data_IF_117704858978
#
_entry.id   IF_117704858978
#
_cell.length_a   1.000
_cell.length_b   1.000
_cell.length_c   1.000
_cell.angle_alpha   90.00
_cell.angle_beta   90.00
_cell.angle_gamma   90.00
#
_symmetry.space_group_name_H-M   'P 1'
#
loop_
_entity.id
_entity.type
_entity.pdbx_description
1 polymer ?
#
# COMPACT_ATOMS: atom_id res chain seq x y z
N UNK A 1 32.42 6.71 -14.76
CA UNK A 1 31.58 5.98 -15.23
C UNK A 1 29.84 6.47 -15.34
N UNK A 2 29.68 6.86 -16.71
CA UNK A 2 28.12 7.30 -16.86
C UNK A 2 27.24 6.27 -15.63
N UNK A 3 26.23 6.68 -15.30
CA UNK A 3 25.05 6.58 -14.35
C UNK A 3 24.40 5.33 -15.89
N UNK A 4 23.82 4.54 -15.21
CA UNK A 4 23.04 3.64 -16.30
C UNK A 4 21.93 4.81 -16.42
N UNK A 5 21.19 4.64 -17.27
CA UNK A 5 20.26 5.47 -18.44
C UNK A 5 18.97 5.05 -16.99
N UNK A 6 18.18 6.63 -16.17
CA UNK A 6 16.93 6.27 -15.53
C UNK A 6 16.02 5.78 -16.77
N UNK A 7 15.27 4.85 -15.79
CA UNK A 7 13.88 4.26 -16.58
C UNK A 7 13.13 5.46 -16.58
N UNK A 8 12.57 5.68 -17.99
CA UNK A 8 11.21 6.76 -18.07
C UNK A 8 10.42 6.26 -17.54
N UNK A 9 9.52 7.78 -16.76
CA UNK A 9 8.71 7.80 -15.53
C UNK A 9 7.45 8.86 -16.18
N UNK A 10 6.14 7.66 -14.91
CA UNK A 10 4.96 8.49 -15.95
C UNK A 10 4.54 8.49 -13.96
N UNK A 11 4.61 10.00 -13.70
CA UNK A 11 3.87 10.14 -12.24
C UNK A 11 2.57 10.61 -12.59
N UNK A 12 1.60 9.68 -11.81
CA UNK A 12 -0.21 10.78 -12.01
C UNK A 12 -0.46 10.60 -10.69
N UNK A 13 -0.89 11.58 -10.17
CA UNK A 13 -1.28 12.27 -9.09
C UNK A 13 -2.87 11.96 -9.14
N UNK A 14 -3.51 11.92 -8.31
CA UNK A 14 -4.76 11.96 -7.75
C UNK A 14 -5.53 12.79 -6.60
N UNK A 15 -6.68 13.76 -6.73
CA UNK A 15 -6.44 14.31 -5.14
C UNK A 15 -8.08 14.85 -5.53
N UNK A 16 -8.85 14.92 -4.53
CA UNK A 16 -10.44 15.22 -4.21
C UNK A 16 -10.34 16.70 -4.31
N UNK A 17 -11.93 17.21 -5.12
CA UNK A 17 -11.58 18.62 -5.90
C UNK A 17 -12.74 19.10 -4.72
N UNK A 18 -12.12 20.34 -4.03
CA UNK A 18 -13.45 21.37 -3.15
C UNK A 18 -14.43 22.01 -3.35
N UNK A 19 -14.95 21.15 -4.63
CA UNK A 19 -16.58 21.73 -5.31
C UNK A 19 -17.54 21.25 -4.34
N UNK A 20 -18.97 22.21 -4.38
CA UNK A 20 -19.85 21.18 -3.81
C UNK A 20 -20.49 20.32 -3.88
N UNK A 21 -20.30 19.61 -5.04
CA UNK A 21 -21.07 18.61 -5.66
C UNK A 21 -19.90 17.26 -5.11
N UNK A 22 -20.48 16.41 -4.41
CA UNK A 22 -20.04 15.31 -4.00
C UNK A 22 -19.15 14.30 -5.08
N UNK A 23 -18.10 13.91 -4.56
CA UNK A 23 -17.11 12.62 -5.54
C UNK A 23 -16.30 12.94 -6.87
N UNK A 24 -16.36 14.62 -7.03
CA UNK A 24 -15.54 14.79 -7.55
C UNK A 24 -13.68 14.66 -7.56
N UNK A 25 -13.07 14.46 -7.99
CA UNK A 25 -11.81 14.41 -8.33
C UNK A 25 -10.88 14.61 -9.56
N UNK A 26 -9.53 15.32 -9.50
CA UNK A 26 -8.89 16.05 -10.47
C UNK A 26 -7.70 14.90 -10.32
N UNK A 27 -7.64 14.53 -11.59
CA UNK A 27 -6.26 13.38 -12.30
C UNK A 27 -5.42 14.23 -12.67
N UNK A 28 -4.21 14.22 -12.34
CA UNK A 28 -3.48 15.01 -13.18
C UNK A 28 -1.67 13.64 -13.82
N UNK A 29 -0.77 14.55 -14.53
CA UNK A 29 0.23 13.79 -14.60
C UNK A 29 1.53 14.85 -14.13
N UNK A 30 2.26 14.61 -12.88
CA UNK A 30 3.08 14.86 -12.29
C UNK A 30 4.45 15.27 -13.04
N UNK A 31 4.73 14.01 -13.79
CA UNK A 31 6.09 13.66 -14.69
C UNK A 31 5.78 12.78 -15.68
N UNK A 32 6.42 12.80 -16.95
CA UNK A 32 6.23 11.93 -18.22
C UNK A 32 6.92 12.10 -18.89
N UNK A 33 7.85 11.16 -19.64
CA UNK A 33 9.03 11.19 -20.38
C UNK A 33 9.06 12.08 -21.65
N UNK A 34 8.30 13.25 -21.61
CA UNK A 34 8.24 13.76 -23.04
C UNK A 34 7.88 15.12 -22.47
N UNK A 35 8.26 16.24 -22.83
CA UNK A 35 7.84 17.45 -23.09
C UNK A 35 6.48 18.20 -22.77
N UNK A 36 5.34 17.64 -23.05
CA UNK A 36 4.10 18.26 -23.01
C UNK A 36 3.33 17.13 -22.24
N UNK A 37 4.12 16.51 -21.15
CA UNK A 37 3.75 15.45 -20.36
C UNK A 37 2.57 16.09 -19.00
N UNK A 38 2.36 17.03 -18.79
CA UNK A 38 1.59 17.89 -17.64
C UNK A 38 -0.03 18.15 -18.47
N UNK A 39 -0.79 16.75 -17.96
CA UNK A 39 -2.34 16.78 -18.27
C UNK A 39 -2.98 16.67 -17.19
N UNK A 40 -4.04 17.53 -16.88
CA UNK A 40 -5.34 17.62 -15.87
C UNK A 40 -6.68 17.06 -16.35
N UNK A 41 -7.30 16.03 -15.65
CA UNK A 41 -8.17 15.43 -15.94
C UNK A 41 -9.35 15.27 -14.66
N UNK A 42 -10.36 16.06 -14.59
CA UNK A 42 -11.24 16.04 -13.90
C UNK A 42 -12.25 14.95 -13.86
N UNK A 43 -12.76 13.99 -13.11
CA UNK A 43 -13.63 13.25 -12.95
C UNK A 43 -14.32 12.79 -11.76
N UNK A 44 -15.54 12.43 -12.01
CA UNK A 44 -16.33 11.78 -11.22
C UNK A 44 -16.18 10.52 -10.78
N UNK A 45 -16.53 10.22 -9.16
CA UNK A 45 -15.91 8.83 -8.69
C UNK A 45 -17.77 8.32 -9.07
N UNK A 46 -17.62 7.87 -9.58
CA UNK A 46 -18.69 7.05 -10.26
C UNK A 46 -19.59 5.76 -9.49
N UNK A 47 -20.59 5.51 -9.56
CA UNK A 47 -21.50 5.15 -8.48
C UNK A 47 -21.11 3.10 -8.43
N UNK A 48 -21.02 3.08 -10.01
CA UNK A 48 -20.67 1.51 -9.84
C UNK A 48 -19.17 1.17 -9.78
N UNK A 49 -18.17 2.00 -9.36
CA UNK A 49 -16.86 1.77 -8.84
C UNK A 49 -16.94 1.58 -7.35
N UNK A 50 -18.34 2.81 -6.67
CA UNK A 50 -18.58 2.38 -5.19
C UNK A 50 -18.83 1.00 -4.96
N UNK A 51 -19.81 0.53 -6.04
CA UNK A 51 -20.69 -1.05 -5.78
C UNK A 51 -19.55 -2.23 -5.83
N UNK A 52 -18.82 -1.88 -7.28
CA UNK A 52 -18.00 -2.70 -7.12
C UNK A 52 -16.61 -2.72 -6.17
N UNK A 53 -16.08 -1.79 -5.40
CA UNK A 53 -15.51 -1.75 -3.97
C UNK A 53 -16.34 -2.66 -2.84
N UNK A 54 -17.45 -1.82 -2.43
CA UNK A 54 -18.52 -2.46 -1.55
C UNK A 54 -18.45 -4.54 -2.20
N UNK A 55 -18.72 -4.64 -2.83
CA UNK A 55 -19.08 -6.08 -3.18
C UNK A 55 -17.51 -7.04 -2.69
N UNK A 56 -16.81 -6.57 -3.40
CA UNK A 56 -15.42 -6.97 -3.30
C UNK A 56 -15.12 -7.08 -1.69
N UNK A 57 -15.35 -5.97 -1.09
CA UNK A 57 -15.18 -5.74 0.42
C UNK A 57 -15.84 -6.65 1.77
N UNK A 58 -17.23 -7.08 0.87
CA UNK A 58 -18.02 -8.05 1.36
C UNK A 58 -17.49 -9.48 1.24
N UNK A 59 -16.50 -9.54 0.80
CA UNK A 59 -15.61 -11.21 0.45
C UNK A 59 -15.16 -11.21 1.72
N UNK A 60 -14.82 -10.50 2.35
CA UNK A 60 -13.46 -10.37 3.34
C UNK A 60 -14.37 -10.17 4.80
N UNK A 61 -15.40 -9.49 4.58
CA UNK A 61 -15.94 -9.32 6.26
C UNK A 61 -17.83 -9.41 6.09
N UNK A 62 -17.67 -11.02 5.97
CA UNK A 62 -19.31 -11.15 5.19
C UNK A 62 -20.05 -11.11 7.26
N UNK A 63 -19.14 -10.61 7.87
CA UNK A 63 -20.07 -9.62 9.30
C UNK A 63 -19.21 -8.74 9.66
N UNK A 64 -20.44 -7.78 9.20
CA UNK A 64 -20.03 -5.95 9.80
C UNK A 64 -18.88 -5.16 9.13
N UNK A 65 -19.42 -4.19 8.20
CA UNK A 65 -18.93 -2.92 7.85
C UNK A 65 -20.05 -2.29 8.52
N UNK A 66 -20.14 -1.79 9.49
CA UNK A 66 -20.74 -0.32 9.82
C UNK A 66 -21.03 0.15 8.12
N UNK A 67 -22.72 0.40 7.49
CA UNK A 67 -22.39 1.52 6.68
C UNK A 67 -21.60 2.64 6.92
N UNK A 68 -20.83 3.12 5.46
CA UNK A 68 -20.39 4.83 5.62
C UNK A 68 -21.72 5.56 5.35
N UNK A 69 -21.80 6.20 6.78
CA UNK A 69 -23.12 7.05 6.18
C UNK A 69 -23.09 8.35 5.01
N UNK A 70 -23.23 7.50 3.72
CA UNK A 70 -23.96 8.54 2.76
C UNK A 70 -25.07 8.51 2.49
N UNK A 71 -25.21 9.13 3.24
CA UNK A 71 -27.13 9.56 2.44
C UNK A 71 -28.67 8.73 2.53
N UNK A 72 -29.32 8.95 3.96
CA UNK A 72 -30.75 8.85 3.91
C UNK A 72 -30.98 7.12 3.95
N UNK A 73 -32.51 7.07 4.60
CA UNK A 73 -32.43 5.56 5.18
C UNK A 73 -33.79 4.65 4.49
N UNK A 74 -34.16 3.71 4.76
CA UNK A 74 -34.98 2.80 4.26
C UNK A 74 -35.13 2.29 2.72
N UNK A 75 -36.21 1.07 2.46
CA UNK A 75 -35.82 -0.07 3.49
C UNK A 75 -35.84 -1.21 3.19
N UNK A 76 -35.61 -2.52 4.02
CA UNK A 76 -35.21 -3.71 3.90
C UNK A 76 -36.61 -4.71 2.90
N UNK A 77 -36.19 -4.88 1.64
CA UNK A 77 -36.69 -6.05 0.94
C UNK A 77 -36.06 -6.82 1.24
N UNK A 78 -36.17 -8.07 2.33
CA UNK A 78 -36.66 -9.54 1.74
C UNK A 78 -36.22 -9.90 0.61
N UNK A 79 -35.54 -11.10 0.22
CA UNK A 79 -35.73 -11.76 -0.74
C UNK A 79 -34.74 -13.02 -0.79
N UNK A 80 -35.07 -14.04 -0.05
CA UNK A 80 -34.62 -15.27 -0.36
C UNK A 80 -34.77 -16.05 -1.24
N UNK A 81 -33.61 -16.62 -2.45
CA UNK A 81 -34.09 -18.08 -3.15
C UNK A 81 -33.11 -19.02 -2.56
N UNK A 82 -34.18 -19.95 -1.73
CA UNK A 82 -32.97 -21.50 -1.56
C UNK A 82 -32.54 -21.26 -2.87
N UNK A 83 -31.12 -22.12 -2.35
CA UNK A 83 -30.03 -22.93 -3.26
C UNK A 83 -29.68 -24.06 -2.83
N UNK A 84 -29.74 -24.80 -3.11
CA UNK A 84 -28.94 -26.64 -2.16
C UNK A 84 -27.71 -26.15 -1.69
N UNK A 85 -27.14 -26.77 -0.83
CA UNK A 85 -25.42 -26.72 -0.59
C UNK A 85 -24.72 -27.74 -1.63
N UNK A 86 -24.77 -27.19 -2.45
CA UNK A 86 -23.14 -27.50 -3.68
C UNK A 86 -21.92 -27.42 -2.66
N UNK A 87 -20.69 -28.33 -3.27
CA UNK A 87 -19.51 -28.76 -2.40
C UNK A 87 -18.93 -26.95 -2.36
N UNK A 88 -18.53 -26.46 -1.35
CA UNK A 88 -18.31 -24.75 -1.33
C UNK A 88 -16.91 -24.22 -1.18
N UNK A 89 -16.05 -24.85 -1.83
CA UNK A 89 -14.71 -24.49 -2.28
C UNK A 89 -14.41 -23.98 -3.70
N UNK A 90 -15.15 -24.30 -4.57
CA UNK A 90 -14.52 -23.81 -5.82
C UNK A 90 -15.58 -22.69 -6.28
N UNK A 91 -16.60 -22.86 -6.43
CA UNK A 91 -17.70 -21.79 -5.91
C UNK A 91 -17.58 -20.17 -5.71
N UNK A 92 -16.49 -19.97 -4.77
CA UNK A 92 -16.00 -19.16 -4.06
C UNK A 92 -14.69 -18.82 -4.60
N UNK A 93 -14.22 -19.20 -5.14
CA UNK A 93 -12.87 -19.14 -5.81
C UNK A 93 -13.30 -18.06 -6.84
N UNK A 94 -14.26 -18.53 -7.96
CA UNK A 94 -14.41 -18.12 -9.28
C UNK A 94 -15.40 -16.82 -8.82
N UNK A 95 -16.28 -16.70 -7.51
CA UNK A 95 -16.97 -15.65 -7.19
C UNK A 95 -16.10 -14.44 -7.20
N UNK A 96 -14.96 -14.57 -6.32
CA UNK A 96 -14.07 -13.64 -5.49
C UNK A 96 -13.00 -12.55 -7.47
N UNK A 97 -12.69 -13.88 -7.44
CA UNK A 97 -11.58 -13.76 -9.00
C UNK A 97 -12.56 -12.94 -9.87
N UNK A 98 -14.14 -12.83 -9.94
CA UNK A 98 -14.75 -11.73 -10.98
C UNK A 98 -14.64 -10.85 -10.17
N UNK A 99 -15.22 -10.62 -8.95
CA UNK A 99 -15.61 -9.48 -8.02
C UNK A 99 -14.32 -8.56 -8.64
N UNK A 100 -12.75 -9.09 -8.07
CA UNK A 100 -11.37 -8.85 -8.32
C UNK A 100 -11.39 -8.25 -9.37
N UNK A 101 -11.97 -8.87 -10.74
CA UNK A 101 -11.78 -8.88 -12.38
C UNK A 101 -12.26 -7.24 -12.10
N UNK A 102 -13.56 -7.64 -12.12
CA UNK A 102 -14.75 -6.42 -12.41
C UNK A 102 -14.24 -4.85 -11.93
N UNK A 103 -13.67 -5.10 -10.54
CA UNK A 103 -13.24 -3.53 -9.30
C UNK A 103 -11.89 -3.53 -10.03
N UNK A 104 -11.20 -4.18 -10.70
CA UNK A 104 -9.83 -4.27 -11.51
C UNK A 104 -9.76 -2.92 -12.69
N UNK A 105 -10.71 -3.27 -13.83
CA UNK A 105 -11.01 -3.15 -14.59
C UNK A 105 -11.65 -1.58 -14.73
N UNK A 106 -13.09 -1.64 -13.25
CA UNK A 106 -13.48 -0.65 -13.21
C UNK A 106 -12.58 0.68 -12.98
N UNK A 107 -11.72 0.51 -11.98
CA UNK A 107 -10.48 1.38 -11.84
C UNK A 107 -9.65 1.41 -12.62
N UNK A 108 -9.08 0.39 -13.50
CA UNK A 108 -8.54 0.96 -15.29
C UNK A 108 -9.13 2.35 -15.70
N UNK A 109 -10.57 1.48 -16.15
CA UNK A 109 -11.24 2.88 -16.90
C UNK A 109 -11.70 3.89 -16.50
N UNK A 110 -11.64 3.86 -14.78
CA UNK A 110 -11.98 5.27 -14.37
C UNK A 110 -10.26 6.22 -14.47
N UNK A 111 -9.23 5.54 -14.30
CA UNK A 111 -8.04 6.34 -13.61
C UNK A 111 -7.65 6.61 -15.65
N UNK A 112 -7.29 5.91 -16.48
CA UNK A 112 -6.79 5.78 -17.95
C UNK A 112 -8.02 6.24 -18.45
N UNK A 113 -8.56 7.63 -18.62
CA UNK A 113 -9.02 8.00 -19.99
C UNK A 113 -8.50 9.20 -20.27
N UNK A 114 -9.11 9.54 -21.40
CA UNK A 114 -8.68 10.64 -22.39
C UNK A 114 -7.36 10.90 -22.44
N UNK A 115 -6.54 12.33 -22.08
CA UNK A 115 -5.27 12.56 -21.83
C UNK A 115 -4.70 11.33 -21.07
N UNK A 116 -4.84 11.08 -20.06
CA UNK A 116 -3.98 10.53 -19.09
C UNK A 116 -4.07 9.11 -19.82
N UNK A 117 -4.86 8.81 -20.31
CA UNK A 117 -4.71 7.34 -21.10
C UNK A 117 -3.75 7.39 -22.57
N UNK A 118 -3.68 9.05 -22.89
CA UNK A 118 -3.02 9.31 -24.14
C UNK A 118 -1.06 9.26 -23.51
N UNK A 119 -1.50 9.69 -22.71
CA UNK A 119 0.00 9.81 -21.44
C UNK A 119 1.08 8.91 -21.24
N UNK A 120 0.17 7.84 -20.68
CA UNK A 120 0.58 6.17 -20.50
C UNK A 120 1.09 5.56 -21.95
N UNK A 121 0.16 5.69 -22.74
CA UNK A 121 0.31 5.25 -24.22
C UNK A 121 2.25 5.99 -24.78
N UNK A 122 1.74 7.16 -24.97
CA UNK A 122 3.12 7.44 -25.22
C UNK A 122 3.99 7.53 -24.53
N UNK A 123 4.51 7.21 -22.89
CA UNK A 123 5.06 6.92 -22.56
C UNK A 123 5.74 5.11 -22.24
N UNK A 124 4.75 4.81 -22.49
CA UNK A 124 4.93 3.21 -23.00
C UNK A 124 5.59 3.23 -23.83
N UNK A 125 5.49 4.29 -25.51
CA UNK A 125 6.08 4.07 -26.32
C UNK A 125 7.60 4.50 -26.47
N UNK A 126 8.11 5.34 -25.61
CA UNK A 126 9.06 5.81 -25.17
C UNK A 126 10.09 4.89 -24.75
N UNK A 127 9.27 4.19 -23.67
CA UNK A 127 9.78 2.80 -23.06
C UNK A 127 10.58 2.26 -23.85
N UNK A 128 9.44 1.35 -24.88
CA UNK A 128 9.70 0.35 -25.41
C UNK A 128 10.80 1.04 -26.39
N UNK A 129 11.06 2.37 -26.86
CA UNK A 129 12.11 2.92 -27.87
C UNK A 129 13.22 3.04 -27.48
N UNK A 130 13.27 2.96 -25.70
CA UNK A 130 14.40 3.10 -25.25
C UNK A 130 15.17 1.57 -24.80
N UNK A 131 13.86 0.14 -24.55
CA UNK A 131 14.24 -0.60 -24.28
C UNK A 131 14.35 -0.83 -22.75
N UNK A 132 13.53 0.33 -22.11
CA UNK A 132 13.35 0.35 -21.03
C UNK A 132 11.74 0.12 -20.29
N UNK A 133 12.32 -0.72 -18.77
CA UNK A 133 10.51 -0.71 -18.23
C UNK A 133 9.95 0.87 -17.67
N UNK A 134 8.71 0.46 -18.75
CA UNK A 134 8.26 2.34 -17.87
C UNK A 134 7.78 2.26 -15.99
N UNK A 135 8.73 3.21 -15.27
CA UNK A 135 7.99 3.37 -13.97
C UNK A 135 6.36 4.05 -14.05
N UNK A 136 5.94 3.69 -13.83
CA UNK A 136 4.39 4.05 -13.38
C UNK A 136 4.23 4.17 -11.84
N UNK A 137 3.72 5.87 -11.64
CA UNK A 137 3.79 6.21 -10.14
C UNK A 137 2.38 6.65 -9.82
N UNK A 138 1.73 6.51 -8.81
CA UNK A 138 0.04 6.86 -8.69
C UNK A 138 0.70 7.41 -6.97
N UNK A 139 0.53 8.76 -7.20
CA UNK A 139 0.36 9.66 -6.10
C UNK A 139 -1.13 10.01 -5.40
N UNK A 140 -1.55 9.07 -4.50
CA UNK A 140 -2.53 9.27 -3.97
C UNK A 140 -2.90 10.19 -2.76
N UNK A 141 -3.37 11.21 -3.24
CA UNK A 141 -3.73 12.08 -1.93
C UNK A 141 -5.17 12.59 -1.56
N UNK A 142 -6.03 11.81 -1.65
CA UNK A 142 -7.41 11.45 -1.51
C UNK A 142 -7.26 10.49 -0.26
N UNK A 143 -7.56 10.33 0.95
CA UNK A 143 -7.53 9.58 1.88
C UNK A 143 -8.86 8.23 1.72
N UNK A 144 -9.72 8.36 1.19
CA UNK A 144 -10.74 7.52 1.39
C UNK A 144 -10.35 6.29 -0.37
N UNK A 145 -9.06 7.24 -1.03
CA UNK A 145 -8.85 5.84 -2.23
C UNK A 145 -7.73 5.31 -1.77
N UNK A 146 -6.63 5.93 -0.72
CA UNK A 146 -5.64 5.01 -0.24
C UNK A 146 -5.85 3.66 -0.10
N UNK A 147 -6.92 3.02 0.51
CA UNK A 147 -7.50 1.50 0.92
C UNK A 147 -7.56 0.91 -0.99
N UNK A 148 -8.30 1.73 -1.80
CA UNK A 148 -8.26 0.86 -2.99
C UNK A 148 -7.21 -0.32 -3.57
N UNK A 149 -7.00 -1.49 -3.92
CA UNK A 149 -6.14 -1.81 -4.47
C UNK A 149 -5.62 -1.67 -6.24
N UNK A 150 -4.85 -0.27 -6.22
CA UNK A 150 -4.54 -0.23 -7.52
C UNK A 150 -3.80 -0.94 -7.92
N UNK A 151 -2.80 -2.02 -7.48
CA UNK A 151 -2.22 -3.05 -8.60
C UNK A 151 -3.18 -3.58 -9.03
N UNK A 152 -4.57 -4.70 -8.82
CA UNK A 152 -5.16 -5.29 -9.56
C UNK A 152 -5.64 -4.59 -10.66
N UNK A 153 -5.71 -3.40 -10.91
CA UNK A 153 -6.12 -2.75 -12.02
C UNK A 153 -5.76 -3.51 -13.54
N UNK A 154 -6.74 -3.22 -14.25
CA UNK A 154 -6.53 -4.52 -15.36
C UNK A 154 -6.76 -3.87 -17.21
N UNK A 155 -6.45 -3.51 -17.89
CA UNK A 155 -7.00 -3.05 -18.89
C UNK A 155 -8.34 -3.75 -19.67
N UNK A 156 -8.57 -4.80 -19.57
CA UNK A 156 -9.59 -5.54 -20.31
C UNK A 156 -9.61 -6.87 -19.64
N UNK A 157 -11.03 -7.28 -20.01
CA UNK A 157 -10.99 -8.93 -19.71
C UNK A 157 -10.18 -10.01 -20.21
N UNK A 158 -9.73 -10.80 -19.35
CA UNK A 158 -8.77 -11.85 -19.35
C UNK A 158 -6.82 -11.16 -19.89
N UNK A 159 -7.25 -10.09 -19.54
CA UNK A 159 -5.60 -8.96 -19.52
C UNK A 159 -5.35 -9.02 -17.81
N UNK A 160 -4.01 -9.25 -17.34
CA UNK A 160 -3.48 -9.72 -16.57
C UNK A 160 -3.12 -8.09 -15.83
N UNK A 161 -3.48 -7.78 -14.67
CA UNK A 161 -3.27 -6.86 -13.95
C UNK A 161 -1.76 -6.16 -14.09
N UNK A 162 -2.06 -4.75 -14.52
CA UNK A 162 -0.77 -3.93 -15.08
C UNK A 162 0.10 -3.95 -14.36
N UNK A 163 0.11 -4.22 -13.10
CA UNK A 163 0.89 -4.39 -12.44
C UNK A 163 1.99 -5.61 -12.27
N UNK A 164 1.50 -6.87 -13.06
CA UNK A 164 2.32 -7.75 -13.55
C UNK A 164 3.03 -8.13 -14.63
N UNK A 165 2.98 -6.94 -15.05
CA UNK A 165 4.13 -6.61 -16.62
C UNK A 165 4.49 -6.40 -16.31
N UNK A 166 6.58 -7.32 -17.02
CA UNK A 166 7.24 -7.27 -16.93
C UNK A 166 7.74 -5.72 -17.53
N UNK A 167 7.27 -4.92 -18.64
CA UNK A 167 7.84 -3.21 -19.16
C UNK A 167 7.21 -2.40 -18.06
N UNK A 168 6.81 -3.04 -17.00
CA UNK A 168 5.85 -2.03 -15.98
C UNK A 168 6.46 -2.01 -14.55
N UNK A 169 7.17 -0.83 -14.21
CA UNK A 169 7.42 -0.79 -12.44
C UNK A 169 6.23 0.10 -12.17
N UNK A 170 5.30 -0.76 -11.72
CA UNK A 170 4.39 -0.01 -10.61
C UNK A 170 4.31 0.44 -9.21
N UNK A 171 3.93 1.40 -9.16
CA UNK A 171 4.33 1.97 -7.44
C UNK A 171 3.10 2.93 -7.32
N UNK A 172 2.90 3.24 -5.90
CA UNK A 172 1.88 4.06 -5.28
C UNK A 172 2.73 4.52 -3.65
N UNK A 173 1.95 5.85 -4.05
CA UNK A 173 2.69 6.87 -2.71
C UNK A 173 0.99 7.67 -2.19
N UNK A 174 1.06 7.31 -1.08
CA UNK A 174 0.12 7.86 -0.65
C UNK A 174 -0.31 9.07 0.36
N UNK A 175 1.13 9.66 0.25
CA UNK A 175 1.41 11.13 1.08
C UNK A 175 1.69 12.29 0.37
N UNK A 176 1.37 13.60 0.47
CA UNK A 176 1.91 14.71 -0.01
C UNK A 176 2.85 15.11 0.95
N UNK A 177 4.43 14.29 0.52
CA UNK A 177 5.28 13.92 0.90
C UNK A 177 6.44 14.83 0.27
N UNK A 178 6.15 16.04 0.25
CA UNK A 178 7.23 17.46 -0.56
C UNK A 178 8.83 15.87 -0.53
N UNK A 179 9.18 15.95 -1.20
CA UNK A 179 10.41 15.48 -1.56
C UNK A 179 11.47 15.42 -0.47
N UNK A 180 11.57 14.52 0.04
CA UNK A 180 12.50 15.03 1.23
C UNK A 180 13.80 15.54 0.60
N UNK A 181 14.10 16.61 1.20
CA UNK A 181 15.71 17.15 1.11
C UNK A 181 16.95 15.92 0.67
N UNK A 182 17.85 15.73 -0.49
CA UNK A 182 18.40 14.88 -0.48
C UNK A 182 19.22 14.89 0.82
N UNK A 183 18.96 13.93 1.84
CA UNK A 183 19.82 13.48 2.84
C UNK A 183 21.52 13.17 2.35
N UNK A 184 22.24 13.98 3.68
CA UNK A 184 23.80 13.73 3.01
C UNK A 184 23.87 12.25 2.61
N UNK A 185 24.78 10.94 2.17
CA UNK A 185 25.11 9.81 2.25
C UNK A 185 25.35 9.59 3.80
N UNK A 186 24.86 9.20 4.33
CA UNK A 186 24.98 8.64 5.78
C UNK A 186 25.84 7.32 5.79
N UNK A 187 26.91 6.99 5.97
CA UNK A 187 28.05 5.67 6.43
C UNK A 187 27.23 4.80 7.16
N UNK A 188 26.19 5.40 7.38
CA UNK A 188 25.88 3.71 8.49
C UNK A 188 24.08 3.89 7.81
N UNK A 189 23.50 2.54 7.74
CA UNK A 189 21.97 2.42 7.42
C UNK A 189 21.33 2.38 9.11
N UNK A 190 20.50 3.69 9.47
CA UNK A 190 20.15 3.75 10.83
C UNK A 190 18.60 3.31 10.22
N UNK A 191 18.08 2.20 11.59
CA UNK A 191 16.65 1.88 11.05
C UNK A 191 16.45 1.71 12.66
N UNK A 192 14.69 2.40 12.55
CA UNK A 192 14.18 2.46 14.42
C UNK A 192 12.97 1.39 13.39
N UNK A 193 13.21 0.53 14.69
CA UNK A 193 12.28 -0.64 14.43
C UNK A 193 11.06 -0.38 16.09
N UNK A 194 10.03 -0.34 16.05
CA UNK A 194 8.65 0.12 16.43
C UNK A 194 7.68 -1.30 16.73
N UNK A 195 8.17 -1.98 18.26
CA UNK A 195 6.88 -2.80 18.02
C UNK A 195 6.25 -2.46 19.19
N UNK A 196 4.52 -2.96 18.77
CA UNK A 196 3.36 -2.44 19.73
C UNK A 196 2.65 -4.26 20.14
N UNK A 197 1.89 -4.30 21.08
CA UNK A 197 0.57 -4.95 21.08
C UNK A 197 -0.54 -4.51 21.15
N UNK A 198 -1.75 -4.64 20.61
CA UNK A 198 -3.25 -4.17 20.62
C UNK A 198 -3.55 -5.27 21.82
N UNK A 199 -3.17 -4.71 22.69
CA UNK A 199 -3.74 -4.73 24.09
C UNK A 199 -5.26 -4.78 24.08
N UNK A 200 -6.66 -5.42 23.88
CA UNK A 200 -7.93 -5.29 24.05
C UNK A 200 -8.06 -4.10 25.47
N UNK A 201 -8.54 -2.91 24.81
CA UNK A 201 -8.74 -1.99 26.05
C UNK A 201 -10.46 -2.17 26.43
N UNK A 202 -10.74 -2.94 27.39
CA UNK A 202 -11.82 -3.51 28.18
C UNK A 202 -11.87 -4.74 28.37
N UNK A 203 -11.56 -4.59 29.58
CA UNK A 203 -11.67 -5.35 31.04
C UNK A 203 -11.14 -5.27 31.97
N UNK A 204 -11.97 -4.70 33.43
CA UNK A 204 -11.43 -4.53 35.21
C UNK A 204 -10.26 -5.22 35.11
N UNK A 205 -9.61 -4.88 35.49
CA UNK A 205 -8.30 -5.18 36.65
C UNK A 205 -8.56 -6.01 37.41
N UNK A 206 -8.30 -7.40 37.42
CA UNK A 206 -8.34 -7.89 38.35
C UNK A 206 -6.42 -9.15 38.97
N UNK A 207 -6.09 -9.39 39.26
CA UNK A 207 -4.49 -9.51 39.90
C UNK A 207 -4.21 -10.73 38.98
N UNK A 208 -4.85 -11.27 38.11
CA UNK A 208 -4.19 -12.58 36.86
C UNK A 208 -3.64 -11.96 35.78
N UNK A 209 -3.76 -10.53 35.47
CA UNK A 209 -3.10 -9.90 34.56
C UNK A 209 -1.30 -9.54 34.20
N UNK A 210 -0.91 -9.73 35.20
CA UNK A 210 0.14 -9.22 35.39
C UNK A 210 1.10 -10.36 34.58
N UNK A 211 0.57 -11.57 34.91
CA UNK A 211 1.11 -12.85 34.38
C UNK A 211 1.23 -12.51 32.50
N UNK A 212 0.07 -12.23 32.58
CA UNK A 212 -0.44 -12.14 30.51
C UNK A 212 0.10 -11.00 30.29
N UNK A 213 0.51 -9.86 30.30
CA UNK A 213 1.21 -8.84 30.04
C UNK A 213 3.04 -8.67 30.36
N UNK A 214 3.31 -9.32 31.01
CA UNK A 214 4.54 -9.77 31.02
C UNK A 214 4.78 -11.22 29.95
N UNK A 215 4.46 -11.88 29.99
CA UNK A 215 4.34 -12.57 28.99
C UNK A 215 4.02 -12.10 27.34
N UNK A 216 3.31 -11.44 26.92
CA UNK A 216 3.21 -10.73 25.74
C UNK A 216 4.42 -10.25 25.31
N UNK A 217 4.62 -9.29 26.58
CA UNK A 217 6.02 -7.96 26.63
C UNK A 217 6.84 -9.20 26.42
N UNK A 218 7.72 -10.42 27.21
CA UNK A 218 8.42 -11.12 26.60
C UNK A 218 8.92 -11.68 25.13
N UNK A 219 7.28 -11.84 24.65
CA UNK A 219 7.30 -12.59 23.64
C UNK A 219 7.47 -11.32 22.60
N UNK A 220 7.41 -9.89 22.40
CA UNK A 220 7.25 -9.00 22.24
C UNK A 220 9.34 -8.68 21.72
N UNK A 221 9.89 -8.66 23.22
CA UNK A 221 11.42 -8.86 23.38
C UNK A 221 12.16 -9.62 22.72
N UNK A 222 11.70 -11.02 22.27
CA UNK A 222 12.10 -12.15 21.77
C UNK A 222 12.39 -11.84 20.05
N UNK A 223 11.15 -11.60 19.83
CA UNK A 223 10.80 -10.96 18.25
C UNK A 223 11.65 -10.14 18.21
N UNK A 224 11.98 -8.99 18.82
CA UNK A 224 12.79 -7.69 18.60
C UNK A 224 14.07 -8.33 18.86
N UNK A 225 14.43 -9.11 19.67
CA UNK A 225 15.87 -9.54 19.27
C UNK A 225 16.02 -10.39 18.07
N UNK A 226 15.41 -11.05 17.36
CA UNK A 226 15.32 -11.70 16.35
C UNK A 226 15.77 -11.35 14.80
N UNK A 227 14.66 -10.29 14.74
CA UNK A 227 14.32 -9.13 13.77
C UNK A 227 15.83 -7.86 14.01
N UNK A 228 16.24 -7.61 15.05
CA UNK A 228 17.49 -7.24 15.44
C UNK A 228 18.70 -8.05 14.51
N UNK A 229 18.67 -9.27 15.11
CA UNK A 229 19.97 -9.92 14.41
C UNK A 229 19.73 -10.30 13.07
N UNK A 230 18.63 -10.28 12.71
CA UNK A 230 18.29 -10.35 11.09
C UNK A 230 19.07 -9.29 10.25
N UNK A 231 18.51 -8.03 11.07
CA UNK A 231 18.47 -6.79 10.49
C UNK A 231 20.13 -6.13 10.34
N UNK A 232 21.08 -6.94 11.32
CA UNK A 232 22.09 -7.12 11.53
C UNK A 232 22.86 -7.37 10.18
N UNK A 233 24.14 -6.55 9.76
CA UNK A 233 24.65 -6.90 8.47
C UNK A 233 25.24 -8.49 9.15
N UNK A 234 25.03 -9.78 8.38
CA UNK A 234 26.20 -10.82 8.38
C UNK A 234 27.48 -10.59 7.45
N UNK A 235 28.13 -11.03 8.20
CA UNK A 235 29.48 -10.80 7.97
C UNK A 235 29.51 -12.20 6.78
N UNK A 236 29.33 -12.21 5.67
CA UNK A 236 29.21 -13.00 4.45
C UNK A 236 31.31 -12.96 4.53
N UNK A 237 31.79 -13.83 5.29
CA UNK A 237 33.04 -14.07 4.79
C UNK A 237 33.25 -15.35 3.91
N UNK A 238 33.04 -14.80 2.93
CA UNK A 238 33.27 -15.67 0.99
C UNK A 238 35.16 -15.08 1.23
N UNK A 239 35.83 -16.14 1.31
CA UNK A 239 37.27 -15.54 1.09
C UNK A 239 37.78 -15.29 -0.37
N UNK A 240 36.75 -15.79 -1.35
CA UNK A 240 37.02 -16.41 -2.95
C UNK A 240 35.82 -15.49 -3.30
N UNK A 241 35.71 -14.35 -3.39
CA UNK A 241 34.72 -13.42 -4.47
C UNK A 241 35.35 -11.72 -4.39
N UNK A 242 36.34 -11.49 -5.00
CA UNK A 242 36.76 -9.77 -5.60
C UNK A 242 35.23 -9.14 -5.56
N UNK A 243 34.13 -9.11 -5.26
CA UNK A 243 33.25 -7.63 -5.50
C UNK A 243 32.98 -6.82 -4.78
N UNK A 244 33.47 -5.45 -4.76
CA UNK A 244 32.94 -4.32 -3.93
C UNK A 244 31.77 -4.57 -3.76
N UNK A 245 31.28 -5.46 -2.38
CA UNK A 245 30.07 -5.44 -1.76
C UNK A 245 30.55 -4.20 -0.26
N UNK A 246 30.30 -3.02 -0.44
CA UNK A 246 30.52 -1.89 0.55
C UNK A 246 28.92 -2.45 0.98
N UNK A 247 29.12 -3.30 2.32
CA UNK A 247 28.20 -3.96 3.38
C UNK A 247 28.01 -2.08 4.41
N UNK A 248 26.93 -1.83 4.34
CA UNK A 248 26.47 -0.02 4.90
C UNK A 248 26.42 -0.77 6.44
N UNK A 249 27.32 -0.82 7.49
CA UNK A 249 26.82 -1.21 8.34
C UNK A 249 25.29 -0.79 8.88
N UNK A 250 24.52 -1.66 9.25
CA UNK A 250 23.26 -1.09 10.06
C UNK A 250 23.22 -1.01 11.57
N UNK A 251 22.36 -0.05 11.57
CA UNK A 251 22.29 0.45 13.26
C UNK A 251 20.81 0.16 13.45
N UNK A 252 20.23 -0.34 14.71
CA UNK A 252 19.13 -1.19 14.72
C UNK A 252 18.63 0.19 16.03
N UNK A 253 17.82 0.46 16.11
CA UNK A 253 17.43 1.37 17.55
C UNK A 253 15.93 0.72 17.72
N UNK A 254 15.93 0.03 18.88
CA UNK A 254 14.59 -0.45 18.87
C UNK A 254 13.57 -0.08 20.24
N UNK A 255 12.14 0.27 20.02
CA UNK A 255 11.62 0.59 21.00
C UNK A 255 10.08 -0.46 20.98
N UNK A 256 10.01 -0.54 22.20
CA UNK A 256 9.05 -2.00 22.72
C UNK A 256 7.79 -1.11 23.31
N UNK A 257 6.86 -0.93 22.64
CA UNK A 257 5.56 -0.19 23.25
C UNK A 257 5.66 0.91 23.72
N UNK A 258 6.44 1.68 22.68
CA UNK A 258 6.83 3.62 23.02
C UNK A 258 5.46 4.27 23.42
N UNK A 259 5.57 5.25 24.58
CA UNK A 259 4.66 6.08 24.81
C UNK A 259 4.79 7.09 23.74
N UNK A 260 3.45 7.61 22.93
CA UNK A 260 3.38 8.53 22.11
C UNK A 260 4.52 9.80 22.00
N UNK A 261 5.30 10.03 23.43
CA UNK A 261 6.19 11.67 23.59
C UNK A 261 7.49 10.46 22.99
N UNK A 262 7.88 8.91 23.41
CA UNK A 262 8.91 8.35 23.45
C UNK A 262 9.20 8.40 22.06
N UNK A 263 8.28 8.07 21.30
CA UNK A 263 8.51 7.87 19.75
C UNK A 263 8.30 8.87 18.85
N UNK A 264 8.18 10.42 19.11
CA UNK A 264 8.30 11.10 18.91
C UNK A 264 9.38 12.06 19.20
N UNK A 265 10.04 12.07 20.23
CA UNK A 265 11.48 12.38 20.47
C UNK A 265 12.71 11.31 20.10
N UNK A 266 12.33 10.06 19.43
CA UNK A 266 13.03 9.15 18.87
C UNK A 266 13.02 10.04 17.43
N UNK A 267 11.79 10.42 17.12
CA UNK A 267 11.81 10.76 15.21
C UNK A 267 11.89 11.61 15.10
N UNK A 268 12.24 12.82 16.30
CA UNK A 268 12.54 14.23 16.47
C UNK A 268 14.17 14.32 16.11
N UNK A 269 14.71 13.31 16.68
CA UNK A 269 16.89 12.90 15.63
C UNK A 269 16.25 12.83 14.34
N UNK A 270 15.97 12.74 13.58
CA UNK A 270 16.23 12.57 12.31
C UNK A 270 17.13 12.22 11.52
N UNK A 271 17.72 11.04 12.62
CA UNK A 271 18.97 10.05 12.43
C UNK A 271 18.51 9.14 10.98
N UNK A 272 17.39 8.63 11.57
CA UNK A 272 17.18 7.06 11.17
C UNK A 272 16.61 7.06 9.52
N UNK A 273 17.20 6.85 8.99
CA UNK A 273 16.58 6.29 7.14
C UNK A 273 15.46 5.82 6.97
N UNK A 274 15.31 3.96 8.12
CA UNK A 274 14.07 3.53 7.77
C UNK A 274 13.80 3.22 9.07
N UNK A 275 11.96 3.18 8.86
CA UNK A 275 11.18 2.96 10.33
C UNK A 275 10.52 1.89 9.83
N UNK A 276 10.84 0.92 10.64
CA UNK A 276 9.75 -0.18 10.78
C UNK A 276 8.64 -0.26 12.01
N UNK A 277 7.22 -0.46 11.74
CA UNK A 277 6.32 -0.59 12.61
C UNK A 277 5.52 -1.52 12.30
N UNK A 278 5.82 -2.33 14.08
CA UNK A 278 5.04 -3.73 14.20
C UNK A 278 3.84 -3.80 15.27
N UNK A 279 2.99 -4.20 14.23
CA UNK A 279 1.79 -4.23 15.93
C UNK A 279 1.50 -6.20 15.62
N UNK A 280 1.81 -6.49 17.16
CA UNK A 280 1.40 -7.90 17.36
C UNK A 280 0.06 -8.25 17.72
N UNK A 281 -0.98 -8.67 16.98
CA UNK A 281 -2.44 -8.95 17.19
C UNK A 281 -2.45 -9.95 17.45
N UNK A 282 -2.74 -10.66 18.85
CA UNK A 282 -2.77 -11.63 19.53
C UNK A 282 -3.89 -12.39 19.08
N UNK A 283 -4.39 -12.85 17.99
CA UNK A 283 -5.13 -13.84 17.15
C UNK A 283 -5.15 -13.52 16.29
N UNK A 284 -4.42 -14.67 15.15
CA UNK A 284 -4.98 -15.03 13.97
C UNK A 284 -5.23 -13.74 12.88
N UNK A 285 -4.57 -12.65 12.69
CA UNK A 285 -4.62 -12.30 11.02
C UNK A 285 -3.39 -11.58 10.53
N UNK A 286 -2.22 -12.90 9.83
CA UNK A 286 -1.37 -11.74 9.23
C UNK A 286 -1.51 -10.78 8.28
N UNK A 287 -2.00 -9.20 8.70
CA UNK A 287 -1.58 -8.75 7.45
C UNK A 287 -0.34 -7.88 7.30
N UNK A 288 0.42 -8.18 6.70
CA UNK A 288 1.48 -7.82 6.20
C UNK A 288 1.44 -6.52 4.96
N UNK A 289 1.13 -5.07 5.63
CA UNK A 289 1.65 -3.70 5.05
C UNK A 289 2.99 -3.38 4.90
N UNK A 290 3.37 -3.70 3.57
CA UNK A 290 4.57 -2.98 3.56
C UNK A 290 4.47 -1.24 2.85
N UNK A 291 4.53 -0.25 3.54
CA UNK A 291 4.65 1.07 3.08
C UNK A 291 5.87 1.09 2.17
#
# INVERSE_FOLDING_TARGET
>A
MPFPPESPCLNIAIARLNIPEANHFAIWVMQAPFQRGYVHHDQIWPENLSQAWKAWLEVFSPQSLPAIPIGTPQPALASTPNIHPAPASNVKINRTSRLMQNLGISLWQWLFQGEIAQSLHQSQGIAIGQELPLQVRLDIRAPELIALPWEIMQPGISLPAFSLSREILFSRTTSDVHSLPPLPPSPYLNILLVMGENAPQGQSSSAKDHQFSTLSKLELEEEAARLTEVLKPREITNQNLHRVNSVVPCRVDTLIQPTPEELISHLDKKIYNVLFMLVMVNQAQMAVGYF
#
